data_IF_668856631681
#
_entry.id   IF_668856631681
#
_cell.length_a   1.000
_cell.length_b   1.000
_cell.length_c   1.000
_cell.angle_alpha   90.00
_cell.angle_beta   90.00
_cell.angle_gamma   90.00
#
_symmetry.space_group_name_H-M   'P 1'
#
loop_
_entity.id
_entity.type
_entity.pdbx_description
1 polymer ?
#
# COMPACT_ATOMS: atom_id res chain seq x y z
N UNK A 1 -4.45 43.60 -32.72
CA UNK A 1 -5.02 43.84 -31.02
C UNK A 1 -6.04 42.76 -31.07
N UNK A 2 -5.97 41.27 -30.60
CA UNK A 2 -7.02 40.72 -29.85
C UNK A 2 -6.27 40.05 -28.68
N UNK A 3 -6.09 40.49 -27.80
CA UNK A 3 -5.31 39.79 -26.20
C UNK A 3 -6.02 38.30 -25.92
N UNK A 4 -5.32 37.21 -26.34
CA UNK A 4 -5.70 35.85 -25.74
C UNK A 4 -5.47 35.61 -24.61
N UNK A 5 -7.09 35.97 -23.74
CA UNK A 5 -6.77 34.97 -22.61
C UNK A 5 -6.05 34.14 -21.87
N UNK A 6 -4.74 33.94 -21.57
CA UNK A 6 -4.19 32.70 -21.33
C UNK A 6 -5.28 32.29 -20.00
N UNK A 7 -6.21 31.86 -20.24
CA UNK A 7 -7.18 30.56 -19.25
C UNK A 7 -5.94 29.96 -18.06
N UNK A 8 -5.32 30.62 -16.76
CA UNK A 8 -5.29 30.09 -15.81
C UNK A 8 -5.11 28.36 -15.51
N UNK A 9 -4.59 27.31 -16.16
CA UNK A 9 -4.51 25.90 -15.90
C UNK A 9 -4.64 25.72 -14.99
N UNK A 10 -5.28 25.15 -13.88
CA UNK A 10 -4.86 24.49 -12.71
C UNK A 10 -4.27 23.49 -12.64
N UNK A 11 -3.23 23.32 -13.59
CA UNK A 11 -2.52 21.75 -13.38
C UNK A 11 -3.22 21.07 -12.02
N UNK A 12 -4.30 20.56 -11.61
CA UNK A 12 -4.33 19.48 -10.99
C UNK A 12 -3.13 18.27 -11.04
N UNK A 13 -2.06 18.12 -10.37
CA UNK A 13 -1.18 17.18 -10.56
C UNK A 13 -1.58 15.91 -11.24
N UNK A 14 -1.70 15.78 -11.96
CA UNK A 14 -1.57 14.40 -12.63
C UNK A 14 -0.47 13.43 -12.07
N UNK A 15 -1.13 12.83 -11.29
CA UNK A 15 -0.37 11.66 -11.00
C UNK A 15 -0.07 10.66 -12.24
N UNK A 16 1.37 10.50 -12.74
CA UNK A 16 2.15 9.95 -13.60
C UNK A 16 1.65 8.41 -13.62
N UNK A 17 0.51 7.87 -14.51
CA UNK A 17 0.46 6.62 -14.32
C UNK A 17 1.23 5.52 -15.38
N UNK A 18 1.84 4.47 -14.72
CA UNK A 18 2.71 4.04 -15.81
C UNK A 18 1.51 3.03 -16.81
N UNK A 19 2.31 3.03 -18.00
CA UNK A 19 0.95 1.82 -18.51
C UNK A 19 0.74 0.91 -17.88
N UNK A 20 -1.05 0.90 -18.08
CA UNK A 20 -1.78 -0.21 -17.46
C UNK A 20 -1.92 -1.51 -18.57
N UNK A 21 -2.54 -2.37 -18.31
CA UNK A 21 -2.35 -3.45 -18.69
C UNK A 21 -3.35 -4.29 -17.95
N UNK A 22 -4.55 -4.85 -19.12
CA UNK A 22 -5.92 -5.28 -18.33
C UNK A 22 -5.17 -6.77 -19.03
N UNK A 23 -5.54 -7.88 -18.78
CA UNK A 23 -5.14 -9.14 -19.00
C UNK A 23 -6.29 -9.90 -17.89
N UNK A 24 -6.95 -11.15 -19.31
CA UNK A 24 -7.94 -11.79 -18.80
C UNK A 24 -7.16 -13.33 -17.41
N UNK A 25 -7.58 -12.81 -16.75
CA UNK A 25 -7.41 -13.74 -15.21
C UNK A 25 -7.88 -15.23 -15.37
N UNK A 26 -9.66 -15.40 -15.40
CA UNK A 26 -10.15 -16.49 -15.04
C UNK A 26 -11.33 -15.73 -16.11
N UNK A 27 -12.40 -17.09 -16.35
CA UNK A 27 -13.59 -17.00 -17.06
C UNK A 27 -14.28 -17.99 -16.60
N UNK A 28 -15.81 -18.37 -17.39
CA UNK A 28 -16.80 -19.17 -16.90
C UNK A 28 -17.94 -18.87 -15.64
N UNK A 29 -17.77 -17.51 -15.46
CA UNK A 29 -18.74 -17.07 -14.50
C UNK A 29 -20.05 -16.44 -15.53
N UNK A 30 -21.05 -16.32 -14.52
CA UNK A 30 -22.62 -15.73 -14.84
C UNK A 30 -22.77 -14.78 -14.17
N UNK A 31 -22.63 -13.70 -15.12
CA UNK A 31 -22.77 -12.49 -14.80
C UNK A 31 -21.68 -12.53 -12.89
N UNK A 32 -20.58 -12.23 -13.02
CA UNK A 32 -19.89 -11.94 -11.94
C UNK A 32 -20.07 -10.78 -11.43
N UNK A 33 -19.94 -10.21 -10.61
CA UNK A 33 -20.16 -8.99 -9.56
C UNK A 33 -19.31 -8.89 -8.41
N UNK A 34 -19.54 -9.38 -7.51
CA UNK A 34 -18.66 -9.31 -6.13
C UNK A 34 -17.29 -10.31 -6.09
N UNK A 35 -15.98 -9.45 -5.54
CA UNK A 35 -14.94 -10.24 -5.80
C UNK A 35 -14.67 -9.79 -4.58
N UNK A 36 -13.85 -11.00 -3.64
CA UNK A 36 -13.13 -11.05 -2.52
C UNK A 36 -11.91 -11.94 -2.20
N UNK A 37 -11.19 -12.11 -1.79
CA UNK A 37 -9.71 -12.91 -1.68
C UNK A 37 -9.92 -13.11 0.12
N UNK A 38 -9.50 -14.44 -0.13
CA UNK A 38 -9.21 -15.14 1.30
C UNK A 38 -7.93 -14.87 1.57
N UNK A 39 -7.78 -15.05 3.31
CA UNK A 39 -6.16 -14.67 3.88
C UNK A 39 -5.27 -15.34 2.68
N UNK A 40 -5.38 -16.71 2.51
CA UNK A 40 -4.55 -17.71 1.22
C UNK A 40 -4.58 -16.98 0.16
N UNK A 41 -5.12 -16.30 -0.39
CA UNK A 41 -5.07 -15.54 -1.92
C UNK A 41 -5.57 -16.60 -3.14
N UNK A 42 -7.02 -17.19 -2.59
CA UNK A 42 -8.02 -17.82 -3.60
C UNK A 42 -9.26 -16.46 -3.70
N UNK A 43 -9.14 -15.99 -4.70
CA UNK A 43 -10.49 -15.41 -4.98
C UNK A 43 -11.75 -15.86 -5.13
N UNK A 44 -12.57 -15.10 -4.43
CA UNK A 44 -14.16 -15.61 -4.87
C UNK A 44 -15.07 -14.39 -5.17
N UNK A 45 -15.90 -15.25 -6.32
CA UNK A 45 -16.23 -14.54 -7.46
C UNK A 45 -18.00 -15.13 -7.19
N UNK A 46 -18.95 -13.88 -6.95
CA UNK A 46 -20.73 -14.16 -7.25
C UNK A 46 -20.88 -14.32 -8.41
N UNK A 47 -21.11 -15.14 -8.91
CA UNK A 47 -22.16 -15.62 -9.69
C UNK A 47 -23.49 -15.09 -10.23
N UNK A 48 -23.92 -13.73 -10.31
CA UNK A 48 -25.25 -13.10 -9.73
C UNK A 48 -26.18 -14.21 -10.59
N UNK A 49 -26.22 -14.90 -11.75
CA UNK A 49 -27.24 -15.12 -12.44
C UNK A 49 -27.21 -16.54 -12.34
N UNK A 50 -25.99 -16.99 -11.98
CA UNK A 50 -25.55 -18.24 -11.82
C UNK A 50 -25.72 -19.05 -10.27
N UNK A 51 -26.53 -17.96 -9.53
CA UNK A 51 -26.78 -18.03 -7.89
C UNK A 51 -25.95 -19.12 -6.95
N UNK A 52 -24.61 -18.64 -7.26
CA UNK A 52 -23.81 -19.34 -7.09
C UNK A 52 -22.04 -18.67 -6.48
N UNK A 53 -21.50 -18.83 -5.60
CA UNK A 53 -20.10 -18.58 -5.21
C UNK A 53 -19.16 -19.37 -5.99
N UNK A 54 -18.17 -18.58 -6.79
CA UNK A 54 -16.93 -19.58 -7.25
C UNK A 54 -15.65 -19.39 -6.65
N UNK A 55 -14.98 -20.48 -6.51
CA UNK A 55 -13.54 -20.51 -5.65
C UNK A 55 -12.72 -20.20 -7.02
N UNK A 56 -11.20 -19.52 -7.63
CA UNK A 56 -10.92 -19.07 -7.99
C UNK A 56 -9.02 -19.09 -7.25
N UNK A 57 -8.34 -19.96 -8.06
CA UNK A 57 -7.08 -20.46 -7.71
C UNK A 57 -6.04 -19.17 -8.31
N UNK A 58 -4.58 -19.11 -7.88
CA UNK A 58 -3.81 -18.10 -8.11
C UNK A 58 -3.80 -17.90 -9.84
N UNK A 59 -3.57 -19.30 -10.21
CA UNK A 59 -3.23 -19.63 -11.83
C UNK A 59 -4.82 -19.18 -12.38
N UNK A 60 -5.90 -18.80 -12.26
CA UNK A 60 -7.22 -18.36 -12.66
C UNK A 60 -8.04 -19.93 -12.97
N UNK A 61 -7.76 -20.97 -12.73
CA UNK A 61 -8.84 -21.86 -12.41
C UNK A 61 -10.01 -21.95 -11.25
N UNK A 62 -10.96 -22.47 -12.03
CA UNK A 62 -12.33 -22.36 -10.82
C UNK A 62 -12.39 -23.81 -9.99
N UNK A 63 -12.01 -23.57 -8.95
CA UNK A 63 -11.67 -25.03 -8.08
C UNK A 63 -12.37 -25.63 -7.14
N UNK A 64 -13.82 -24.80 -6.83
CA UNK A 64 -14.94 -25.08 -6.45
C UNK A 64 -15.89 -24.35 -6.85
N UNK A 65 -17.55 -24.08 -6.65
CA UNK A 65 -17.96 -23.70 -6.63
C UNK A 65 -19.62 -24.03 -5.30
N UNK A 66 -19.70 -22.81 -4.44
CA UNK A 66 -20.68 -23.38 -3.87
C UNK A 66 -22.26 -22.67 -4.46
N UNK A 67 -23.52 -23.49 -3.52
CA UNK A 67 -24.44 -23.17 -4.78
C UNK A 67 -25.88 -22.72 -3.98
N UNK A 68 -26.57 -22.70 -4.01
CA UNK A 68 -27.82 -22.66 -2.89
C UNK A 68 -27.86 -20.97 -2.82
N UNK A 69 -27.43 -20.00 -3.42
CA UNK A 69 -27.50 -18.32 -3.43
C UNK A 69 -28.95 -17.81 -3.66
N UNK A 70 -29.27 -16.89 -3.63
CA UNK A 70 -30.37 -16.41 -5.09
C UNK A 70 -29.66 -15.00 -5.09
N UNK A 71 -28.85 -15.10 -6.38
CA UNK A 71 -28.77 -13.15 -7.01
C UNK A 71 -27.87 -13.29 -5.91
N UNK A 72 -26.45 -13.99 -5.71
CA UNK A 72 -25.43 -13.46 -4.56
C UNK A 72 -24.81 -12.39 -5.55
N UNK A 73 -24.32 -11.01 -4.53
CA UNK A 73 -24.17 -9.89 -4.76
C UNK A 73 -22.45 -9.26 -4.35
N UNK A 74 -22.87 -9.30 -3.25
CA UNK A 74 -21.53 -8.57 -2.18
C UNK A 74 -21.31 -9.37 -2.19
N UNK A 75 -19.47 -9.54 -1.50
CA UNK A 75 -18.68 -10.61 -0.79
C UNK A 75 -17.94 -10.19 0.32
N UNK A 76 -17.60 -10.39 1.04
CA UNK A 76 -16.74 -10.04 1.93
C UNK A 76 -16.26 -10.99 2.94
N UNK A 77 -15.17 -10.95 3.51
CA UNK A 77 -14.17 -12.18 4.51
C UNK A 77 -14.57 -11.42 5.44
N UNK A 78 -14.49 -12.14 6.90
CA UNK A 78 -14.21 -11.90 8.54
C UNK A 78 -12.99 -12.28 8.83
N UNK A 79 -11.93 -11.71 8.59
CA UNK A 79 -10.82 -12.35 8.65
C UNK A 79 -10.14 -13.37 8.09
N UNK A 80 -9.31 -13.84 8.20
CA UNK A 80 -9.28 -15.27 7.92
C UNK A 80 -10.14 -16.66 7.21
N UNK A 81 -11.81 -16.12 8.14
CA UNK A 81 -12.62 -17.33 8.21
C UNK A 81 -13.88 -17.18 7.38
N UNK A 82 -14.78 -17.03 7.47
CA UNK A 82 -15.96 -16.89 7.10
C UNK A 82 -15.89 -15.81 6.19
N UNK A 83 -16.61 -16.22 4.79
CA UNK A 83 -17.70 -15.71 3.99
C UNK A 83 -19.02 -15.32 4.27
N UNK A 84 -18.79 -13.68 3.90
CA UNK A 84 -20.52 -12.83 3.77
C UNK A 84 -20.73 -12.51 2.42
N UNK A 85 -22.17 -13.12 2.38
CA UNK A 85 -22.39 -13.32 1.45
C UNK A 85 -23.73 -12.16 0.88
N UNK A 86 -23.76 -11.01 0.29
CA UNK A 86 -25.37 -10.14 0.20
C UNK A 86 -25.79 -10.57 -1.04
N UNK A 87 -27.20 -11.23 -0.83
CA UNK A 87 -28.58 -11.62 -1.50
C UNK A 87 -29.41 -10.34 -1.74
N UNK A 88 -29.49 -9.38 -2.12
CA UNK A 88 -30.37 -8.26 -2.23
C UNK A 88 -31.86 -8.40 -2.49
N UNK A 89 -32.21 -9.75 -3.05
CA UNK A 89 -33.20 -9.61 -3.87
C UNK A 89 -34.18 -10.83 -2.93
N UNK A 90 -33.30 -11.32 -1.56
CA UNK A 90 -33.96 -11.67 -0.61
C UNK A 90 -33.84 -10.53 0.71
N UNK A 91 -32.79 -9.91 0.28
CA UNK A 91 -32.99 -8.86 1.40
C UNK A 91 -32.30 -9.35 3.28
N UNK A 92 -31.16 -10.44 2.30
CA UNK A 92 -30.24 -10.92 3.59
C UNK A 92 -28.63 -10.79 2.75
N UNK A 93 -28.01 -11.15 4.21
CA UNK A 93 -26.44 -11.24 4.11
C UNK A 93 -26.49 -12.66 4.59
N UNK A 94 -25.85 -14.23 4.13
CA UNK A 94 -25.47 -15.12 4.92
C UNK A 94 -24.16 -15.08 5.13
N UNK A 95 -23.92 -15.49 6.36
CA UNK A 95 -22.41 -15.96 6.94
C UNK A 95 -21.83 -17.45 5.98
N UNK A 96 -21.25 -18.12 5.71
CA UNK A 96 -21.11 -19.42 4.93
C UNK A 96 -19.31 -19.25 5.45
N UNK A 97 -19.36 -20.61 5.86
CA UNK A 97 -17.99 -21.22 6.26
C UNK A 97 -17.04 -21.44 5.40
N UNK A 98 -15.43 -22.62 5.81
CA UNK A 98 -14.85 -22.67 4.63
C UNK A 98 -15.14 -23.59 3.92
N UNK A 99 -16.00 -24.19 4.00
CA UNK A 99 -16.80 -25.71 3.17
C UNK A 99 -17.89 -25.10 2.76
N UNK A 100 -18.65 -23.76 2.56
CA UNK A 100 -19.44 -23.86 1.88
C UNK A 100 -20.65 -23.53 2.34
N UNK A 101 -21.00 -24.10 3.44
CA UNK A 101 -22.21 -24.12 4.07
C UNK A 101 -22.51 -22.77 5.05
N UNK A 102 -23.62 -22.42 4.57
CA UNK A 102 -24.44 -21.46 5.27
C UNK A 102 -24.65 -21.63 6.70
N UNK A 103 -24.39 -20.95 7.66
CA UNK A 103 -24.35 -21.05 8.96
C UNK A 103 -25.42 -19.83 9.86
N UNK A 104 -25.19 -18.59 8.98
CA UNK A 104 -26.07 -17.92 9.77
C UNK A 104 -27.20 -17.03 8.31
N UNK A 105 -28.01 -16.26 8.29
CA UNK A 105 -28.66 -15.65 7.62
C UNK A 105 -29.02 -14.07 8.78
N UNK A 106 -28.69 -13.57 8.10
CA UNK A 106 -29.22 -11.93 8.64
C UNK A 106 -29.86 -11.06 8.02
N UNK A 107 -30.83 -10.60 8.72
CA UNK A 107 -32.31 -9.61 7.92
C UNK A 107 -32.77 -8.43 8.51
N UNK A 108 -33.50 -8.07 7.79
CA UNK A 108 -33.41 -6.41 7.84
C UNK A 108 -33.11 -5.17 7.26
N UNK A 109 -32.45 -5.70 5.85
CA UNK A 109 -31.67 -4.97 4.99
C UNK A 109 -32.72 -4.38 4.04
N UNK A 110 -32.49 -3.38 3.11
CA UNK A 110 -33.36 -3.08 1.92
C UNK A 110 -31.97 -3.18 0.34
N UNK A 111 -32.18 -4.55 0.04
CA UNK A 111 -30.94 -4.48 -0.80
C UNK A 111 -29.65 -4.71 -0.77
N UNK A 112 -29.27 -5.19 -0.03
CA UNK A 112 -28.11 -5.14 0.48
C UNK A 112 -26.77 -5.62 -0.46
N UNK A 113 -26.15 -4.65 -0.88
CA UNK A 113 -24.95 -5.22 -1.94
C UNK A 113 -23.82 -4.99 -1.57
N UNK A 114 -23.08 -3.57 -0.97
CA UNK A 114 -21.80 -3.80 -1.01
C UNK A 114 -21.56 -4.13 0.77
N UNK A 115 -20.43 -4.67 0.90
CA UNK A 115 -20.49 -5.29 2.17
C UNK A 115 -18.79 -5.20 2.67
N UNK A 116 -18.56 -4.67 3.74
CA UNK A 116 -16.99 -4.89 4.40
C UNK A 116 -16.63 -4.91 6.10
N UNK A 117 -15.66 -5.43 6.09
CA UNK A 117 -15.72 -5.80 7.75
C UNK A 117 -14.14 -4.12 7.95
N UNK A 118 -15.06 -4.13 9.15
CA UNK A 118 -13.49 -3.73 9.83
C UNK A 118 -12.46 -4.53 10.95
N UNK A 119 -11.59 -3.96 10.87
CA UNK A 119 -10.70 -4.56 11.81
C UNK A 119 -10.73 -5.08 13.49
N UNK A 120 -11.72 -4.90 13.61
CA UNK A 120 -12.35 -4.89 14.79
C UNK A 120 -13.17 -6.31 14.87
N UNK A 121 -13.64 -6.93 13.30
CA UNK A 121 -14.86 -7.64 13.48
C UNK A 121 -16.73 -7.10 12.83
N UNK A 122 -16.59 -5.67 13.10
CA UNK A 122 -17.80 -4.93 12.40
C UNK A 122 -18.43 -5.42 11.07
N UNK A 123 -19.30 -5.79 10.61
CA UNK A 123 -19.59 -5.95 9.77
C UNK A 123 -19.83 -4.61 8.81
N UNK A 124 -20.39 -4.18 7.46
CA UNK A 124 -20.91 -3.08 7.44
C UNK A 124 -21.70 -3.26 5.87
N UNK A 125 -22.92 -3.03 5.69
CA UNK A 125 -23.78 -3.20 4.95
C UNK A 125 -24.12 -2.13 4.66
N UNK A 126 -23.96 -1.82 2.64
CA UNK A 126 -24.52 -0.89 1.89
C UNK A 126 -26.52 -1.18 1.68
N UNK A 127 -27.48 -0.57 2.18
CA UNK A 127 -28.61 -0.61 1.59
C UNK A 127 -29.15 0.07 0.29
N UNK A 128 -28.98 -0.39 -1.22
CA UNK A 128 -28.86 0.62 -1.90
C UNK A 128 -30.51 1.35 -1.96
N UNK A 129 -31.46 0.88 -1.35
CA UNK A 129 -32.76 1.35 -1.52
C UNK A 129 -33.59 2.31 -0.52
N UNK A 130 -32.77 2.24 0.36
CA UNK A 130 -32.91 3.26 2.11
C UNK A 130 -31.60 3.99 2.34
N UNK A 131 -30.47 4.10 1.21
CA UNK A 131 -29.60 4.90 1.44
C UNK A 131 -28.61 5.54 2.34
N UNK A 132 -28.70 4.19 3.03
CA UNK A 132 -28.30 3.78 4.24
C UNK A 132 -26.44 3.16 4.73
N UNK A 133 -26.07 3.18 5.61
CA UNK A 133 -25.04 1.51 5.26
C UNK A 133 -25.42 1.25 6.99
N UNK A 134 -25.87 0.10 6.78
CA UNK A 134 -25.67 -0.36 8.58
C UNK A 134 -24.64 -1.07 8.95
N UNK A 135 -23.94 -0.69 10.21
CA UNK A 135 -22.88 -1.52 11.02
C UNK A 135 -23.30 -2.47 11.94
N UNK A 136 -23.10 -3.55 12.08
CA UNK A 136 -23.44 -5.01 12.51
C UNK A 136 -22.20 -5.22 13.43
N UNK A 137 -22.20 -6.08 14.77
CA UNK A 137 -21.72 -6.61 15.48
C UNK A 137 -21.18 -8.12 15.23
N UNK A 138 -20.67 -9.08 15.47
CA UNK A 138 -20.61 -9.99 15.54
C UNK A 138 -21.56 -11.48 15.73
N UNK A 139 -22.67 -10.35 16.74
CA UNK A 139 -23.86 -11.38 16.64
C UNK A 139 -24.83 -10.97 15.65
N UNK A 140 -24.68 -10.25 15.00
CA UNK A 140 -25.54 -9.82 13.66
C UNK A 140 -26.43 -8.68 13.99
N UNK A 141 -26.01 -7.80 15.27
CA UNK A 141 -27.60 -6.43 15.96
C UNK A 141 -26.41 -5.51 14.94
N UNK A 142 -27.85 -4.58 14.28
CA UNK A 142 -27.57 -3.28 14.15
C UNK A 142 -26.84 -2.56 15.33
N UNK A 143 -25.44 -1.94 15.08
CA UNK A 143 -24.81 -0.88 15.94
C UNK A 143 -24.64 0.62 15.67
N UNK A 144 -24.59 0.69 14.55
CA UNK A 144 -24.98 2.00 14.19
C UNK A 144 -25.27 2.04 12.53
N UNK A 145 -25.65 3.10 12.24
CA UNK A 145 -26.66 3.65 10.97
C UNK A 145 -25.85 4.61 10.58
N UNK A 146 -25.24 4.58 9.53
CA UNK A 146 -25.12 5.86 8.11
C UNK A 146 -25.98 6.33 7.46
N UNK A 147 -26.00 7.35 7.37
CA UNK A 147 -27.40 8.12 6.61
C UNK A 147 -26.07 9.35 5.62
N UNK A 148 -27.08 10.11 4.67
CA UNK A 148 -26.57 10.88 3.47
C UNK A 148 -25.67 10.32 2.23
N UNK A 149 -26.13 9.08 1.76
CA UNK A 149 -25.93 8.64 0.95
C UNK A 149 -26.59 8.41 -0.28
N UNK A 150 -26.69 8.01 -1.35
CA UNK A 150 -27.35 7.95 -2.84
C UNK A 150 -26.95 6.91 -3.44
N UNK A 151 -28.03 5.96 -3.11
CA UNK A 151 -27.89 4.43 -4.04
C UNK A 151 -26.55 4.19 -3.53
N UNK A 152 -25.66 3.74 -2.37
CA UNK A 152 -24.87 3.31 -1.54
C UNK A 152 -24.75 1.69 -2.09
N UNK A 153 -23.37 1.22 -3.09
CA UNK A 153 -23.48 0.05 -3.91
C UNK A 153 -22.36 -0.98 -3.13
N UNK A 154 -21.14 0.15 -3.07
CA UNK A 154 -19.76 -0.62 -2.36
C UNK A 154 -19.11 -0.24 -1.34
N UNK A 155 -18.59 -0.70 -0.38
CA UNK A 155 -17.92 -0.43 0.36
C UNK A 155 -16.06 -0.74 0.70
N UNK A 156 -15.85 0.17 1.34
CA UNK A 156 -13.84 -0.27 1.43
C UNK A 156 -13.57 0.56 2.98
N UNK A 157 -12.77 -0.15 3.39
CA UNK A 157 -12.19 0.37 4.52
C UNK A 157 -10.75 0.94 4.55
N UNK A 158 -10.26 2.42 4.68
CA UNK A 158 -8.98 2.20 5.31
C UNK A 158 -8.25 1.51 6.50
N UNK A 159 -6.55 1.26 6.73
CA UNK A 159 -6.00 0.84 7.92
C UNK A 159 -6.20 1.61 9.05
N UNK A 160 -7.24 2.69 8.94
CA UNK A 160 -7.59 3.53 10.14
C UNK A 160 -8.99 3.39 10.53
N UNK A 161 -9.78 2.83 9.70
CA UNK A 161 -11.14 2.03 9.70
C UNK A 161 -12.22 3.22 9.19
N UNK A 162 -11.93 4.71 8.61
CA UNK A 162 -12.62 5.51 7.67
C UNK A 162 -12.85 4.65 6.45
N UNK A 163 -14.58 4.46 6.07
CA UNK A 163 -15.41 3.82 5.03
C UNK A 163 -15.21 4.47 4.14
N UNK A 164 -15.01 4.46 2.75
CA UNK A 164 -15.28 4.46 1.58
C UNK A 164 -16.56 4.14 0.99
N UNK A 165 -17.19 4.97 0.44
CA UNK A 165 -19.13 4.51 0.09
C UNK A 165 -18.93 4.88 -1.26
N UNK A 166 -19.33 4.12 -1.91
CA UNK A 166 -19.53 4.06 -3.51
C UNK A 166 -20.82 4.52 -3.63
N UNK A 167 -21.74 5.51 -3.89
CA UNK A 167 -22.67 6.18 -4.43
C UNK A 167 -22.87 6.14 -5.78
N UNK A 168 -23.81 4.87 -6.43
CA UNK A 168 -23.98 4.90 -7.83
C UNK A 168 -25.18 5.85 -8.61
N UNK A 169 -26.01 6.57 -7.95
CA UNK A 169 -26.69 7.39 -8.27
C UNK A 169 -26.51 8.72 -8.10
N UNK A 170 -25.69 9.13 -7.13
CA UNK A 170 -24.32 10.38 -6.60
C UNK A 170 -23.97 10.38 -7.47
N UNK A 171 -23.49 9.58 -8.45
CA UNK A 171 -21.88 9.45 -9.16
C UNK A 171 -20.41 10.20 -8.17
N UNK A 172 -20.63 9.86 -6.94
CA UNK A 172 -20.45 10.52 -6.06
C UNK A 172 -19.41 9.08 -4.86
N UNK A 173 -18.23 9.53 -4.51
CA UNK A 173 -17.67 8.37 -3.41
C UNK A 173 -17.77 9.33 -1.56
N UNK A 174 -18.05 8.83 -0.88
CA UNK A 174 -18.21 9.26 0.59
C UNK A 174 -17.03 8.94 1.40
N UNK A 175 -16.06 9.54 1.69
CA UNK A 175 -15.32 8.86 3.22
C UNK A 175 -15.95 9.16 4.68
N UNK A 176 -15.96 8.53 5.27
CA UNK A 176 -16.79 8.68 6.93
C UNK A 176 -15.58 7.99 7.47
N UNK A 177 -15.74 9.10 8.51
CA UNK A 177 -15.25 8.61 9.99
C UNK A 177 -15.32 7.60 11.00
N UNK A 178 -14.89 6.84 11.81
CA UNK A 178 -14.93 6.35 12.68
C UNK A 178 -16.20 6.46 13.50
N UNK A 179 -16.24 7.84 13.49
CA UNK A 179 -17.73 8.32 14.35
C UNK A 179 -19.07 8.57 13.35
N UNK A 180 -18.96 8.45 12.30
CA UNK A 180 -20.14 8.35 11.31
C UNK A 180 -20.32 9.43 10.31
N UNK A 181 -18.92 10.33 10.51
CA UNK A 181 -19.38 11.73 9.86
C UNK A 181 -18.67 11.44 7.97
N UNK A 182 -19.41 12.05 7.77
CA UNK A 182 -18.94 12.26 6.50
C UNK A 182 -17.74 13.48 5.81
N UNK A 183 -16.23 13.11 5.99
CA UNK A 183 -15.22 13.86 6.04
C UNK A 183 -15.42 14.38 4.56
N UNK A 184 -14.97 13.99 4.06
CA UNK A 184 -15.01 14.21 2.21
C UNK A 184 -16.47 13.49 0.85
N UNK A 185 -16.49 14.13 0.34
CA UNK A 185 -17.22 13.91 -1.13
C UNK A 185 -16.26 13.86 -1.99
N UNK A 186 -16.20 12.79 -2.66
CA UNK A 186 -15.19 12.78 -4.46
C UNK A 186 -16.13 12.61 -5.16
N UNK A 187 -16.27 12.87 -6.65
CA UNK A 187 -17.30 13.54 -7.51
C UNK A 187 -16.62 13.55 -9.25
N UNK A 188 -17.26 13.40 -9.90
CA UNK A 188 -16.58 13.04 -11.27
C UNK A 188 -16.57 11.70 -12.17
N UNK A 189 -17.58 10.68 -10.79
CA UNK A 189 -17.38 9.19 -11.29
C UNK A 189 -18.37 9.29 -12.09
N UNK A 190 -19.00 7.96 -13.03
CA UNK A 190 -19.83 7.75 -13.86
C UNK A 190 -20.39 6.05 -13.44
N UNK A 191 -21.65 6.40 -12.53
CA UNK A 191 -21.85 5.14 -12.13
C UNK A 191 -21.31 4.08 -11.18
N UNK A 192 -21.07 5.07 -10.20
CA UNK A 192 -19.40 3.53 -9.78
C UNK A 192 -20.16 2.33 -9.45
N UNK A 193 -19.33 1.42 -8.89
CA UNK A 193 -20.33 0.30 -9.30
C UNK A 193 -19.37 -0.85 -8.13
N UNK A 194 -17.71 -0.75 -8.38
CA UNK A 194 -17.33 -1.25 -7.53
C UNK A 194 -16.02 -0.15 -6.91
N UNK A 195 -15.60 -1.00 -5.42
CA UNK A 195 -14.37 0.08 -5.01
C UNK A 195 -13.40 -0.62 -4.19
N UNK A 196 -12.01 -0.43 -4.07
CA UNK A 196 -11.23 -0.74 -3.26
C UNK A 196 -9.73 -0.12 -3.13
N UNK A 197 -9.26 -0.40 -1.95
CA UNK A 197 -8.16 -0.06 -1.49
C UNK A 197 -7.21 -0.35 -2.05
N UNK A 198 -6.00 -0.08 -2.27
CA UNK A 198 -4.52 -0.81 -2.42
C UNK A 198 -3.52 -0.95 -1.25
N UNK A 199 -2.63 -1.70 -0.88
CA UNK A 199 -1.68 -1.19 0.47
C UNK A 199 -1.32 0.13 0.73
N UNK A 200 -1.65 1.48 0.21
CA UNK A 200 -1.12 2.29 -0.03
C UNK A 200 -2.51 3.27 0.52
N UNK A 201 -3.46 2.98 0.37
CA UNK A 201 -5.01 3.36 0.82
C UNK A 201 -5.20 4.69 -0.32
N UNK A 202 -4.38 4.05 -1.67
CA UNK A 202 -5.39 4.55 -2.89
C UNK A 202 -6.44 3.56 -3.16
N UNK A 203 -7.78 4.87 -3.69
CA UNK A 203 -8.98 4.18 -3.78
C UNK A 203 -9.04 4.07 -5.23
N UNK A 204 -9.37 2.57 -5.35
CA UNK A 204 -9.78 2.47 -6.78
C UNK A 204 -11.26 2.21 -6.85
N UNK A 205 -12.23 3.05 -8.47
CA UNK A 205 -13.56 2.86 -8.31
C UNK A 205 -13.53 2.68 -9.62
N UNK A 206 -14.57 1.00 -9.77
CA UNK A 206 -15.01 1.10 -11.01
C UNK A 206 -16.27 1.85 -11.45
N UNK A 207 -15.98 2.40 -12.73
CA UNK A 207 -17.07 3.29 -13.41
C UNK A 207 -17.92 2.76 -14.70
N UNK A 208 -19.08 2.05 -14.00
CA UNK A 208 -19.92 1.06 -15.40
C UNK A 208 -20.17 1.96 -16.52
N UNK A 209 -20.29 3.02 -16.30
CA UNK A 209 -21.51 4.40 -17.14
C UNK A 209 -20.53 4.99 -18.12
N UNK A 210 -18.94 4.80 -18.07
CA UNK A 210 -18.00 4.83 -19.24
C UNK A 210 -17.38 3.97 -19.54
N UNK A 211 -17.35 2.81 -19.13
CA UNK A 211 -16.01 1.37 -19.10
C UNK A 211 -14.83 2.06 -18.43
N UNK A 212 -14.66 2.65 -17.59
CA UNK A 212 -13.55 3.28 -16.73
C UNK A 212 -13.34 3.18 -15.45
N UNK A 213 -11.81 2.86 -14.66
CA UNK A 213 -11.74 2.78 -14.09
C UNK A 213 -11.14 4.18 -12.81
N UNK A 214 -11.36 4.96 -12.21
CA UNK A 214 -10.98 6.14 -11.27
C UNK A 214 -9.87 5.58 -10.45
N UNK A 215 -9.18 6.72 -9.81
CA UNK A 215 -8.14 6.60 -8.66
C UNK A 215 -8.37 7.76 -7.93
N UNK A 216 -8.17 7.53 -6.73
CA UNK A 216 -8.12 8.69 -5.63
C UNK A 216 -6.73 8.50 -4.74
N UNK A 217 -6.26 8.88 -5.05
CA UNK A 217 -4.70 9.13 -4.22
C UNK A 217 -4.83 9.33 -2.80
N UNK A 218 -4.02 8.42 -1.87
CA UNK A 218 -4.54 8.70 -0.47
C UNK A 218 -3.87 10.27 -0.24
N UNK A 219 -5.14 10.54 0.74
CA UNK A 219 -4.59 11.91 1.58
C UNK A 219 -4.92 12.87 0.69
N UNK A 220 -5.68 12.45 -0.32
CA UNK A 220 -6.53 13.55 -1.19
C UNK A 220 -7.52 14.20 -0.58
N UNK A 221 -7.43 15.15 -0.48
CA UNK A 221 -8.73 16.57 0.63
C UNK A 221 -10.09 16.14 0.03
N UNK A 222 -10.92 17.27 0.50
CA UNK A 222 -12.05 17.05 0.06
C UNK A 222 -12.49 17.67 -1.09
N UNK A 223 -13.29 16.80 -2.08
CA UNK A 223 -13.73 17.80 -3.53
C UNK A 223 -12.54 17.31 -4.69
N UNK A 224 -11.68 16.26 -4.09
CA UNK A 224 -10.72 16.00 -4.89
C UNK A 224 -11.49 14.91 -6.33
N UNK A 225 -10.97 16.06 -7.14
CA UNK A 225 -11.43 15.29 -8.77
C UNK A 225 -10.63 14.01 -9.22
N UNK A 226 -11.62 13.06 -9.04
CA UNK A 226 -11.29 11.74 -9.73
C UNK A 226 -9.82 11.84 -10.50
N UNK A 227 -8.86 11.16 -10.80
CA UNK A 227 -8.18 10.59 -11.57
C UNK A 227 -8.54 9.34 -12.30
N UNK A 228 -8.39 9.54 -14.06
CA UNK A 228 -8.68 8.61 -14.23
C UNK A 228 -7.60 7.20 -14.41
N UNK A 229 -7.66 6.34 -13.97
CA UNK A 229 -6.44 5.31 -14.08
C UNK A 229 -6.83 4.56 -14.94
N UNK A 230 -7.66 3.69 -15.38
CA UNK A 230 -8.04 2.98 -16.87
C UNK A 230 -9.18 3.50 -17.58
N UNK A 231 -9.42 3.88 -18.89
CA UNK A 231 -9.96 4.25 -19.51
C UNK A 231 -10.09 3.27 -21.07
N UNK A 232 -11.48 3.30 -21.46
CA UNK A 232 -11.85 2.48 -22.38
C UNK A 232 -11.37 0.89 -22.15
N UNK A 233 -12.06 0.76 -21.04
CA UNK A 233 -12.57 -0.77 -20.85
C UNK A 233 -13.38 -1.68 -22.31
N UNK A 234 -12.80 -2.84 -22.71
CA UNK A 234 -13.98 -3.36 -23.85
C UNK A 234 -15.19 -4.06 -22.95
N UNK A 235 -15.48 -3.38 -21.61
CA UNK A 235 -16.53 -4.25 -21.17
C UNK A 235 -16.70 -2.99 -20.12
N UNK A 236 -17.85 -3.35 -19.10
CA UNK A 236 -18.28 -2.35 -18.14
C UNK A 236 -18.09 -2.56 -16.47
N UNK A 237 -17.13 -2.09 -15.85
CA UNK A 237 -16.07 -2.89 -14.68
C UNK A 237 -17.52 -2.85 -13.28
N UNK A 238 -17.69 -3.95 -12.69
CA UNK A 238 -18.55 -4.26 -11.95
C UNK A 238 -17.81 -4.13 -10.42
N UNK A 239 -17.36 -5.02 -10.07
CA UNK A 239 -16.65 -4.79 -8.67
C UNK A 239 -15.09 -4.78 -9.05
N UNK A 240 -14.55 -4.22 -7.59
CA UNK A 240 -12.87 -4.22 -7.33
C UNK A 240 -12.43 -5.05 -6.46
N UNK A 241 -11.63 -5.67 -6.57
CA UNK A 241 -10.19 -6.10 -5.25
C UNK A 241 -8.71 -6.03 -5.70
N UNK A 242 -8.40 -5.79 -4.45
CA UNK A 242 -6.55 -5.47 -4.49
C UNK A 242 -6.22 -6.42 -4.07
N UNK A 243 -5.09 -7.14 -4.50
CA UNK A 243 -4.32 -8.01 -3.94
C UNK A 243 -2.63 -8.25 -4.43
N UNK A 244 -1.79 -8.33 -3.61
CA UNK A 244 -0.62 -8.63 -4.69
C UNK A 244 0.29 -7.58 -5.73
N UNK A 245 -0.12 -6.36 -5.01
CA UNK A 245 -0.04 -5.42 -6.97
C UNK A 245 -0.53 -5.05 -7.46
N UNK A 246 -1.84 -6.41 -7.78
CA UNK A 246 -2.55 -6.57 -8.79
C UNK A 246 -3.74 -5.49 -8.13
N UNK A 247 -5.15 -5.33 -9.34
CA UNK A 247 -6.39 -4.68 -9.37
C UNK A 247 -7.19 -6.58 -9.91
N UNK A 248 -8.14 -6.36 -9.30
CA UNK A 248 -8.87 -7.98 -10.29
C UNK A 248 -9.93 -6.40 -10.24
N UNK A 249 -10.81 -7.01 -11.45
CA UNK A 249 -12.08 -6.48 -12.05
C UNK A 249 -13.13 -7.39 -12.67
N UNK A 250 -14.14 -7.71 -12.13
CA UNK A 250 -15.15 -8.44 -13.21
C UNK A 250 -16.27 -7.50 -13.97
N UNK A 251 -16.08 -8.34 -14.81
CA UNK A 251 -16.55 -7.43 -16.50
C UNK A 251 -18.09 -7.64 -16.36
N UNK A 252 -18.78 -8.09 -15.18
CA UNK A 252 -20.38 -8.23 -15.43
C UNK A 252 -20.59 -8.73 -15.82
N UNK A 253 -20.14 -9.66 -17.06
CA UNK A 253 -20.74 -10.89 -17.90
C UNK A 253 -20.28 -12.09 -17.92
N UNK A 254 -19.26 -12.54 -17.79
CA UNK A 254 -18.10 -14.19 -17.63
C UNK A 254 -16.98 -13.53 -17.41
N UNK A 255 -16.02 -13.16 -16.79
CA UNK A 255 -14.66 -12.70 -16.74
C UNK A 255 -14.61 -12.01 -15.90
N UNK A 256 -12.88 -12.42 -15.17
CA UNK A 256 -12.22 -11.55 -14.02
C UNK A 256 -11.09 -11.18 -14.60
N UNK A 257 -10.43 -9.80 -14.71
CA UNK A 257 -9.18 -9.86 -15.78
C UNK A 257 -8.40 -8.79 -14.28
N UNK A 258 -7.05 -9.24 -14.63
CA UNK A 258 -6.28 -8.33 -13.95
C UNK A 258 -5.59 -7.07 -14.33
N UNK A 259 -5.24 -6.34 -13.54
CA UNK A 259 -5.34 -4.91 -13.79
C UNK A 259 -3.68 -4.54 -13.33
N UNK A 260 -2.75 -4.39 -14.45
CA UNK A 260 -1.19 -4.46 -13.54
C UNK A 260 -0.73 -2.92 -14.30
N UNK A 261 0.50 -2.29 -13.76
CA UNK A 261 0.90 -1.39 -14.18
C UNK A 261 -0.08 -0.10 -13.20
N UNK A 262 0.10 0.93 -13.93
CA UNK A 262 -1.13 2.21 -13.10
C UNK A 262 0.04 3.22 -12.59
N UNK A 263 0.16 2.58 -10.96
CA UNK A 263 0.45 3.76 -10.02
C UNK A 263 2.03 3.84 -9.72
N UNK A 264 2.61 5.33 -10.37
CA UNK A 264 3.64 5.65 -10.72
C UNK A 264 3.82 6.34 -8.94
N UNK A 265 3.81 5.69 -7.92
CA UNK A 265 4.98 6.82 -7.23
C UNK A 265 6.37 5.64 -6.81
N UNK A 266 6.58 5.20 -8.33
CA UNK A 266 8.23 4.60 -8.32
C UNK A 266 9.29 5.56 -7.68
N UNK A 267 8.82 6.61 -7.07
CA UNK A 267 10.23 7.62 -6.71
C UNK A 267 9.86 9.02 -5.97
N UNK A 268 9.87 8.63 -4.52
CA UNK A 268 9.63 10.14 -3.89
C UNK A 268 11.28 10.74 -3.72
N UNK A 269 10.32 12.22 -3.36
CA UNK A 269 11.81 12.64 -2.96
C UNK A 269 11.61 13.04 -1.55
N UNK A 270 12.73 13.36 -1.08
CA UNK A 270 12.94 13.73 0.25
C UNK A 270 14.25 14.67 0.17
N UNK A 271 13.66 15.95 0.85
CA UNK A 271 14.72 17.43 1.04
C UNK A 271 14.07 17.92 2.54
N UNK A 272 14.69 17.92 3.46
CA UNK A 272 14.54 18.89 4.54
C UNK A 272 14.03 20.53 4.34
N UNK A 273 14.38 20.72 3.72
CA UNK A 273 14.36 22.46 3.14
C UNK A 273 13.70 22.93 2.04
N UNK A 274 12.91 21.50 1.83
CA UNK A 274 11.47 22.07 0.85
C UNK A 274 10.34 22.30 1.09
N UNK A 275 9.89 23.20 0.44
CA UNK A 275 8.68 24.61 1.06
C UNK A 275 7.50 24.15 0.58
N UNK A 276 7.31 23.07 -0.22
CA UNK A 276 5.93 22.56 -1.29
C UNK A 276 5.29 21.85 -0.41
N UNK A 277 4.36 21.27 -1.07
CA UNK A 277 3.28 20.89 -0.44
C UNK A 277 3.17 19.06 0.72
N UNK A 278 4.54 18.99 0.64
CA UNK A 278 5.14 17.61 1.49
C UNK A 278 4.64 16.39 1.33
N UNK A 279 4.67 16.11 -0.22
CA UNK A 279 4.26 15.04 -0.68
C UNK A 279 4.93 13.90 -1.27
N UNK A 280 5.88 14.42 -1.55
CA UNK A 280 7.42 13.44 -2.15
C UNK A 280 6.92 13.45 -3.10
N UNK A 281 6.40 14.60 -4.29
CA UNK A 281 6.08 14.18 -5.93
C UNK A 281 7.11 15.10 -6.44
N UNK A 282 8.12 16.26 -6.03
CA UNK A 282 8.62 16.88 -6.31
C UNK A 282 9.87 17.01 -5.81
N UNK A 283 11.19 17.51 -5.98
CA UNK A 283 11.79 18.27 -4.90
C UNK A 283 11.46 19.54 -4.47
N UNK A 284 10.07 20.27 -5.13
CA UNK A 284 9.42 20.86 -4.16
C UNK A 284 9.12 20.64 -3.53
N UNK A 285 7.94 19.89 -3.70
CA UNK A 285 6.89 18.91 -2.94
C UNK A 285 7.65 18.09 -1.76
N UNK A 286 8.76 17.43 -2.34
CA UNK A 286 9.33 16.67 -1.36
C UNK A 286 8.83 16.47 0.25
N UNK A 287 9.10 15.08 0.47
CA UNK A 287 8.80 14.81 1.75
C UNK A 287 10.33 16.02 2.73
N UNK A 288 9.89 16.40 3.81
CA UNK A 288 11.01 17.11 4.85
C UNK A 288 11.13 16.25 6.06
N UNK A 289 10.60 15.08 6.13
CA UNK A 289 10.85 13.95 7.40
C UNK A 289 11.09 12.56 6.46
N UNK A 290 12.12 11.76 6.41
CA UNK A 290 12.28 11.06 5.70
C UNK A 290 11.65 9.98 6.60
N UNK A 291 11.41 9.34 7.70
CA UNK A 291 10.98 8.30 8.21
C UNK A 291 8.97 8.25 7.36
N UNK A 292 8.47 9.43 7.62
CA UNK A 292 7.41 9.78 6.84
C UNK A 292 7.26 9.70 5.32
N UNK A 293 8.33 9.96 4.76
CA UNK A 293 8.57 9.36 3.06
C UNK A 293 8.86 7.45 3.37
N UNK A 294 9.42 7.17 4.21
CA UNK A 294 9.33 5.44 4.49
C UNK A 294 8.43 5.01 4.30
N UNK A 295 7.47 5.43 5.18
CA UNK A 295 6.29 4.97 5.73
C UNK A 295 4.84 5.10 4.62
N UNK A 296 4.98 6.50 3.75
CA UNK A 296 4.36 6.62 2.81
C UNK A 296 4.36 5.67 1.57
N UNK A 297 5.80 5.08 1.23
CA UNK A 297 6.11 4.01 -0.31
C UNK A 297 5.72 2.66 0.16
N UNK A 298 5.51 2.35 -0.62
CA UNK A 298 5.20 0.49 -1.02
C UNK A 298 6.45 -0.23 -1.47
N UNK A 299 6.52 -1.39 -1.41
CA UNK A 299 7.53 -2.26 -2.11
C UNK A 299 7.57 -2.19 -3.39
N UNK A 300 8.57 -1.86 -4.07
CA UNK A 300 8.73 -1.70 -5.45
C UNK A 300 9.77 0.12 -5.40
N UNK A 301 8.88 0.53 -4.95
CA UNK A 301 9.15 2.26 -4.52
C UNK A 301 10.69 2.61 -4.36
N UNK A 302 11.26 3.97 -4.82
CA UNK A 302 12.67 3.98 -4.45
C UNK A 302 12.44 5.50 -3.65
N UNK A 303 13.36 5.83 -2.93
CA UNK A 303 12.89 6.93 -2.13
C UNK A 303 14.34 7.92 -2.65
N UNK A 304 14.32 9.07 -3.08
CA UNK A 304 15.43 10.14 -3.69
C UNK A 304 16.35 11.02 -2.19
N UNK A 305 16.95 11.25 -1.33
CA UNK A 305 17.22 11.75 -0.74
C UNK A 305 18.32 12.83 -1.01
N UNK A 306 17.66 13.92 -1.04
CA UNK A 306 18.92 14.95 -1.17
C UNK A 306 19.98 15.08 0.33
N UNK A 307 21.39 15.53 -0.02
CA UNK A 307 21.85 16.11 0.67
C UNK A 307 21.69 17.66 1.20
N UNK A 308 21.42 17.92 2.38
CA UNK A 308 20.84 18.82 3.37
C UNK A 308 22.33 19.30 3.92
N UNK A 309 22.17 20.94 4.40
CA UNK A 309 23.57 21.36 5.60
C UNK A 309 23.41 20.55 6.72
N UNK A 310 21.87 20.30 7.17
CA UNK A 310 21.38 19.51 8.17
C UNK A 310 21.28 17.84 8.16
N UNK A 311 21.85 16.76 9.00
CA UNK A 311 21.68 15.30 9.25
C UNK A 311 19.88 15.38 8.79
N UNK A 312 19.35 14.26 8.81
CA UNK A 312 18.25 13.69 8.82
C UNK A 312 18.52 12.84 10.14
N UNK A 313 17.29 13.44 11.17
CA UNK A 313 17.19 13.01 12.67
C UNK A 313 16.07 11.71 12.29
N UNK A 314 16.08 10.84 13.19
CA UNK A 314 14.48 10.16 13.82
C UNK A 314 13.87 11.12 15.32
N UNK A 315 13.20 10.15 15.08
CA UNK A 315 12.17 11.10 16.47
C UNK A 315 13.37 10.61 17.85
N UNK A 316 13.57 11.53 18.93
CA UNK A 316 14.08 11.11 19.81
C UNK A 316 13.89 9.67 20.91
N UNK A 317 15.08 9.07 21.07
CA UNK A 317 14.87 7.86 21.34
C UNK A 317 14.66 6.53 20.10
N UNK A 318 14.55 7.52 19.12
CA UNK A 318 14.53 6.08 18.40
C UNK A 318 15.30 6.01 17.34
N UNK A 319 15.02 5.17 15.98
CA UNK A 319 16.18 4.97 14.86
C UNK A 319 14.78 4.85 13.75
N UNK A 320 15.69 4.60 12.09
CA UNK A 320 15.21 5.42 11.22
C UNK A 320 14.58 3.43 10.84
N UNK A 321 13.44 3.00 10.56
CA UNK A 321 13.05 1.71 10.26
C UNK A 321 13.05 1.48 8.52
N UNK A 322 13.13 0.79 7.68
CA UNK A 322 12.79 0.57 6.71
C UNK A 322 11.74 -0.48 6.31
N UNK A 323 11.45 -0.25 4.99
CA UNK A 323 10.30 -1.18 4.49
C UNK A 323 10.54 -2.11 3.62
N UNK A 324 10.08 -2.99 4.07
CA UNK A 324 10.12 -4.27 2.52
C UNK A 324 9.64 -3.85 1.35
N UNK A 325 11.12 -4.07 -0.19
CA UNK A 325 10.71 -3.66 -1.14
C UNK A 325 10.87 -2.74 -1.26
N UNK A 326 11.02 -1.51 -0.68
CA UNK A 326 11.61 -0.13 -0.30
C UNK A 326 12.76 -0.07 -0.87
N UNK A 327 13.36 1.09 -1.62
CA UNK A 327 14.64 1.39 -1.89
C UNK A 327 15.13 2.80 -1.73
N UNK A 328 15.65 3.08 -1.02
CA UNK A 328 16.39 4.27 -0.33
C UNK A 328 17.40 4.85 -0.98
N UNK A 329 17.72 5.79 -1.90
CA UNK A 329 19.10 6.05 -2.23
C UNK A 329 19.25 7.65 -1.97
N UNK A 330 20.38 8.01 -1.43
CA UNK A 330 21.06 9.11 -0.84
C UNK A 330 21.81 9.33 -1.94
N UNK A 331 22.90 10.43 -2.39
CA UNK A 331 23.49 11.09 -3.49
C UNK A 331 22.96 11.82 -3.99
N UNK A 332 21.91 13.05 -4.02
CA UNK A 332 21.26 13.79 -4.35
C UNK A 332 21.20 15.19 -4.20
N UNK A 333 21.71 16.15 -4.82
CA UNK A 333 21.78 17.41 -4.40
C UNK A 333 20.07 18.01 -4.25
N UNK A 334 19.07 17.61 -4.63
CA UNK A 334 17.55 18.07 -5.29
C UNK A 334 17.35 19.01 -5.99
N UNK A 335 18.06 18.41 -7.26
CA UNK A 335 17.71 18.93 -8.43
C UNK A 335 17.38 17.95 -9.53
N UNK A 336 18.05 17.02 -9.61
CA UNK A 336 18.02 16.08 -10.40
C UNK A 336 16.34 15.45 -11.09
N UNK A 337 16.74 14.83 -12.39
CA UNK A 337 15.70 14.92 -12.91
C UNK A 337 15.25 13.39 -13.07
N UNK A 338 16.63 12.62 -13.10
CA UNK A 338 16.84 11.28 -13.25
C UNK A 338 17.67 10.55 -12.36
N UNK A 339 17.66 9.47 -12.32
CA UNK A 339 18.53 8.35 -10.86
C UNK A 339 20.31 8.51 -11.91
N UNK A 340 19.95 8.44 -12.77
CA UNK A 340 21.81 8.75 -13.63
C UNK A 340 22.33 9.83 -13.03
N UNK A 341 21.70 11.13 -12.98
CA UNK A 341 22.15 12.05 -11.90
C UNK A 341 22.59 12.09 -10.99
N UNK A 342 22.74 10.95 -9.91
CA UNK A 342 22.99 10.64 -8.84
C UNK A 342 24.49 10.46 -8.43
N UNK A 343 24.75 11.14 -7.13
CA UNK A 343 26.48 11.42 -7.36
C UNK A 343 26.85 11.19 -6.00
N UNK A 344 27.55 10.15 -5.59
CA UNK A 344 27.50 9.49 -4.33
C UNK A 344 28.83 10.13 -3.82
N UNK A 345 29.20 11.15 -4.15
CA UNK A 345 30.06 12.27 -3.53
C UNK A 345 29.09 13.11 -2.70
N UNK A 346 27.85 12.99 -3.08
CA UNK A 346 26.80 14.09 -2.15
C UNK A 346 25.94 13.04 -1.11
N UNK A 347 26.33 12.35 -0.79
CA UNK A 347 25.83 11.49 0.26
C UNK A 347 24.92 12.66 1.46
N UNK A 348 23.50 12.20 1.63
CA UNK A 348 22.87 12.71 2.95
C UNK A 348 23.59 11.83 4.16
N UNK A 349 23.20 12.79 5.32
CA UNK A 349 23.75 12.10 6.68
C UNK A 349 22.18 11.58 7.48
N UNK A 350 22.82 10.50 7.45
CA UNK A 350 21.24 10.23 8.84
C UNK A 350 22.42 9.96 10.00
N UNK A 351 21.85 11.01 11.30
CA UNK A 351 22.26 11.00 12.26
C UNK A 351 21.12 10.25 13.59
N UNK A 352 21.58 9.56 14.69
CA UNK A 352 20.97 9.00 15.77
C UNK A 352 20.66 10.43 16.62
N UNK A 353 19.35 9.76 17.28
CA UNK A 353 18.82 10.95 18.27
C UNK A 353 18.73 10.22 19.29
N UNK A 354 19.74 9.56 20.27
CA UNK A 354 19.72 8.51 21.79
C UNK A 354 19.27 7.47 21.49
N UNK A 355 19.05 6.85 19.42
CA UNK A 355 19.39 5.34 19.48
C UNK A 355 20.23 4.53 18.53
N UNK A 356 20.33 3.76 17.90
CA UNK A 356 20.35 3.29 16.74
C UNK A 356 20.56 4.11 15.78
N UNK A 357 20.54 4.46 14.38
CA UNK A 357 20.56 5.34 13.13
C UNK A 357 19.38 4.82 12.63
N UNK A 358 19.37 3.28 12.43
CA UNK A 358 18.52 2.11 11.53
C UNK A 358 18.42 1.41 12.16
N UNK A 359 17.46 1.02 12.96
CA UNK A 359 16.16 -0.13 13.57
C UNK A 359 15.61 -0.94 12.68
N UNK A 360 15.96 -1.93 12.41
CA UNK A 360 14.84 -2.93 11.70
C UNK A 360 14.48 -4.21 13.33
N UNK A 361 13.70 -4.80 13.60
CA UNK A 361 13.36 -5.72 14.39
C UNK A 361 12.03 -6.64 13.73
N UNK A 362 12.70 -7.77 13.30
CA UNK A 362 11.26 -8.67 13.43
C UNK A 362 10.07 -8.16 11.99
N UNK A 363 10.43 -7.14 11.27
CA UNK A 363 9.90 -6.49 10.46
C UNK A 363 9.85 -6.64 8.73
N UNK A 364 10.36 -8.70 8.54
CA UNK A 364 9.91 -9.11 7.46
C UNK A 364 11.03 -8.55 6.31
N UNK A 365 12.00 -7.89 6.31
CA UNK A 365 12.92 -7.23 5.61
C UNK A 365 13.72 -8.52 4.66
N UNK A 366 13.85 -8.45 3.95
CA UNK A 366 14.45 -9.25 2.78
C UNK A 366 15.46 -8.65 2.14
N UNK A 367 16.70 -8.93 0.98
CA UNK A 367 17.37 -8.39 0.23
C UNK A 367 16.72 -7.37 -0.98
N UNK A 368 15.40 -7.22 -0.75
CA UNK A 368 14.49 -6.38 -1.57
C UNK A 368 14.56 -5.00 -0.96
N UNK A 369 14.31 -4.71 0.25
CA UNK A 369 14.66 -4.11 1.02
C UNK A 369 15.97 -3.09 0.76
N UNK A 370 16.38 -1.70 0.15
CA UNK A 370 18.26 -1.35 -0.08
C UNK A 370 17.85 -0.24 0.83
N UNK A 371 19.39 -0.10 1.37
CA UNK A 371 20.07 1.67 2.00
C UNK A 371 20.47 1.84 1.04
N UNK A 372 21.09 2.87 0.43
CA UNK A 372 22.31 3.26 -0.41
C UNK A 372 22.66 4.89 -0.24
N UNK A 373 23.81 4.52 -0.34
CA UNK A 373 24.56 5.83 -0.62
C UNK A 373 24.28 7.37 0.46
N UNK A 374 24.52 6.88 1.60
CA UNK A 374 24.48 7.96 2.96
C UNK A 374 25.07 7.46 3.81
N UNK A 375 25.62 8.68 4.68
CA UNK A 375 26.28 8.54 5.55
C UNK A 375 25.82 8.59 6.77
N UNK A 376 26.07 7.45 7.70
CA UNK A 376 25.49 6.96 9.25
C UNK A 376 26.40 7.38 10.10
N UNK A 377 25.72 8.22 11.21
CA UNK A 377 27.00 8.52 12.24
C UNK A 377 25.75 9.09 13.35
N UNK A 378 26.50 9.50 14.60
CA UNK A 378 25.96 9.48 15.95
C UNK A 378 25.17 8.72 16.79
N UNK A 379 24.82 7.48 15.79
CA UNK A 379 24.42 6.91 16.47
C UNK A 379 24.45 6.07 18.10
N UNK A 380 23.71 6.09 18.68
CA UNK A 380 23.82 5.78 20.30
C UNK A 380 23.32 4.73 21.28
N UNK A 381 23.08 2.96 20.92
CA UNK A 381 22.71 2.32 21.56
C UNK A 381 23.12 2.41 22.46
N UNK A 382 22.09 2.67 23.75
CA UNK A 382 22.62 3.04 25.49
C UNK A 382 21.19 2.32 26.04
N UNK A 383 20.03 2.40 25.47
CA UNK A 383 19.06 1.74 26.25
C UNK A 383 18.79 0.20 26.48
N UNK A 384 18.51 0.01 27.49
CA UNK A 384 18.29 -1.48 27.99
C UNK A 384 17.07 -2.12 27.79
N UNK A 385 16.52 -2.15 26.17
CA UNK A 385 15.42 -2.90 26.27
C UNK A 385 15.59 -3.96 25.34
N UNK A 386 15.55 -5.44 26.65
CA UNK A 386 15.83 -6.60 26.41
C UNK A 386 16.99 -7.15 25.71
N UNK A 387 18.13 -6.99 26.27
CA UNK A 387 19.21 -7.73 26.15
C UNK A 387 20.14 -7.94 25.24
N UNK A 388 19.13 -7.30 24.06
CA UNK A 388 20.69 -7.36 22.73
C UNK A 388 21.75 -5.87 22.95
N UNK A 389 22.97 -6.19 22.51
CA UNK A 389 23.84 -5.42 22.63
C UNK A 389 24.83 -4.96 21.46
N UNK A 390 24.48 -4.54 20.72
CA UNK A 390 24.66 -3.47 19.70
C UNK A 390 24.24 -2.98 18.72
N UNK A 391 25.16 -2.24 17.52
CA UNK A 391 25.18 -1.74 16.36
C UNK A 391 24.38 0.06 16.30
N UNK A 392 25.29 0.83 16.97
CA UNK A 392 24.76 2.24 17.21
C UNK A 392 24.73 2.78 16.09
N UNK A 393 25.12 2.24 14.44
CA UNK A 393 24.75 2.64 13.18
C UNK A 393 23.71 1.92 13.13
N UNK A 394 23.87 1.28 12.65
CA UNK A 394 22.58 0.08 11.87
C UNK A 394 22.45 -1.21 13.05
N UNK A 395 21.10 -1.33 13.46
CA UNK A 395 20.50 -2.77 14.78
C UNK A 395 19.63 -3.39 13.50
N UNK A 396 20.09 -5.03 12.96
CA UNK A 396 19.45 -5.77 12.74
C UNK A 396 18.70 -6.87 12.77
N UNK A 397 17.15 -7.48 13.38
CA UNK A 397 17.39 -8.34 13.94
C UNK A 397 16.45 -8.78 13.67
N UNK A 398 16.50 -10.33 13.19
CA UNK A 398 15.66 -11.26 12.50
C UNK A 398 15.69 -10.86 10.78
N UNK A 399 16.75 -10.17 10.38
CA UNK A 399 16.07 -9.65 8.96
C UNK A 399 17.29 -9.34 7.85
N UNK A 400 16.92 -9.41 6.90
CA UNK A 400 18.17 -9.31 5.93
C UNK A 400 18.51 -8.16 5.08
N UNK A 401 18.15 -7.20 4.93
CA UNK A 401 18.02 -5.93 3.60
C UNK A 401 19.37 -5.69 3.37
N UNK A 402 19.65 -4.75 1.56
CA UNK A 402 20.68 -4.86 1.19
C UNK A 402 21.09 -3.24 1.60
N UNK A 403 22.42 -3.14 1.90
CA UNK A 403 23.24 -2.37 2.11
C UNK A 403 24.36 -1.82 1.18
N UNK A 404 24.57 -0.63 0.72
CA UNK A 404 25.64 -0.31 -0.30
C UNK A 404 25.83 1.17 -0.34
N UNK A 405 27.25 1.08 -0.81
CA UNK A 405 27.78 2.50 -0.78
C UNK A 405 27.77 3.24 0.79
N UNK A 406 27.48 3.10 1.50
CA UNK A 406 27.66 4.05 3.06
C UNK A 406 29.02 3.80 3.46
N UNK A 407 28.64 5.30 4.17
CA UNK A 407 29.83 5.87 5.52
C UNK A 407 29.52 5.83 6.53
N UNK A 408 29.64 4.83 7.47
CA UNK A 408 29.77 4.70 8.81
C UNK A 408 30.29 4.59 9.55
N UNK A 409 30.39 6.23 10.56
CA UNK A 409 31.13 6.86 11.23
C UNK A 409 30.59 7.42 12.46
N UNK A 410 31.42 7.47 13.62
CA UNK A 410 31.25 8.24 14.59
C UNK A 410 29.60 7.86 15.50
N UNK A 411 29.36 6.57 15.18
CA UNK A 411 28.34 6.03 16.14
C UNK A 411 28.94 5.14 17.31
N UNK A 412 28.56 4.69 18.14
CA UNK A 412 28.87 4.40 19.61
C UNK A 412 28.07 3.68 19.76
N UNK A 413 28.47 1.98 20.96
CA UNK A 413 27.42 2.00 21.96
C UNK A 413 28.25 0.90 23.08
N UNK A 414 27.76 0.86 23.62
CA UNK A 414 28.72 0.15 25.45
C UNK A 414 28.89 -1.32 25.72
N UNK A 415 28.87 -2.13 24.79
CA UNK A 415 28.94 -3.54 24.59
C UNK A 415 29.34 -4.01 23.35
N UNK A 416 28.48 -4.11 22.28
CA UNK A 416 29.60 -4.90 21.09
C UNK A 416 28.81 -3.43 19.78
N UNK A 417 30.16 -3.83 18.68
CA UNK A 417 30.02 -3.62 16.94
C UNK A 417 29.00 -1.84 16.92
N UNK A 418 30.06 -0.85 17.51
CA UNK A 418 29.84 0.37 16.96
C UNK A 418 29.23 0.64 15.66
N UNK A 419 30.13 -0.21 14.64
CA UNK A 419 29.52 0.20 13.37
C UNK A 419 28.59 -0.66 12.95
N UNK A 420 28.44 -1.57 13.04
CA UNK A 420 27.14 -2.83 12.96
C UNK A 420 26.77 -4.18 13.67
N UNK A 421 26.48 -4.66 14.03
CA UNK A 421 26.25 -6.10 14.31
C UNK A 421 25.53 -6.87 13.55
N UNK A 422 25.51 -7.77 12.64
CA UNK A 422 25.19 -8.42 12.13
C UNK A 422 24.36 -9.67 12.86
N UNK A 423 23.24 -10.20 12.17
CA UNK A 423 21.86 -11.09 12.36
C UNK A 423 22.77 -12.77 12.62
N UNK A 424 22.48 -13.17 13.65
CA UNK A 424 22.49 -14.56 14.31
C UNK A 424 21.05 -14.99 14.20
N UNK A 425 21.13 -15.43 12.60
CA UNK A 425 20.12 -17.05 12.70
C UNK A 425 20.30 -17.64 11.02
N UNK A 426 21.43 -18.52 11.32
CA UNK A 426 21.14 -19.77 10.76
C UNK A 426 22.41 -20.43 10.51
N UNK A 427 22.68 -21.49 11.29
CA UNK A 427 23.57 -22.38 11.28
C UNK A 427 23.58 -23.53 10.11
N UNK A 428 24.34 -22.34 9.01
CA UNK A 428 25.13 -23.47 7.80
C UNK A 428 26.05 -22.99 7.12
N UNK A 429 26.95 -23.36 7.30
CA UNK A 429 28.28 -23.43 7.11
C UNK A 429 28.03 -23.38 5.37
N UNK A 430 28.98 -22.43 4.98
CA UNK A 430 29.26 -21.89 3.52
C UNK A 430 29.88 -20.56 3.56
N UNK A 431 31.44 -20.68 3.77
CA UNK A 431 32.20 -19.06 3.72
C UNK A 431 32.09 -18.42 2.45
N UNK A 432 31.35 -17.15 2.66
CA UNK A 432 31.21 -16.43 1.38
C UNK A 432 32.00 -14.81 2.12
N UNK A 433 32.23 -14.60 3.19
CA UNK A 433 32.53 -13.21 3.31
C UNK A 433 34.10 -12.81 3.46
N UNK A 434 34.89 -12.92 2.53
CA UNK A 434 36.15 -13.00 2.59
C UNK A 434 36.42 -12.28 1.56
N UNK A 435 36.54 -11.39 0.58
CA UNK A 435 37.00 -10.39 -0.61
C UNK A 435 36.86 -8.62 0.01
N UNK A 436 36.95 -8.21 0.82
CA UNK A 436 36.37 -6.74 1.22
C UNK A 436 37.56 -6.15 1.85
N UNK A 437 38.68 -6.83 2.70
CA UNK A 437 39.21 -6.72 3.95
C UNK A 437 40.39 -6.81 2.90
N UNK A 438 41.24 -7.29 2.33
CA UNK A 438 42.39 -7.88 1.65
C UNK A 438 43.27 -7.06 0.85
N UNK A 439 42.43 -6.16 0.10
CA UNK A 439 43.09 -5.43 -0.84
C UNK A 439 43.32 -3.99 0.14
N UNK A 440 43.40 -3.31 0.90
CA UNK A 440 43.83 -2.30 1.27
C UNK A 440 45.27 -2.20 1.97
N UNK A 441 45.38 -3.62 2.87
CA UNK A 441 46.52 -3.89 3.85
C UNK A 441 47.78 -4.40 3.08
N UNK A 442 47.70 -4.72 1.38
CA UNK A 442 48.84 -5.49 0.40
C UNK A 442 49.48 -4.06 -0.15
N UNK A 443 48.59 -2.80 -0.33
CA UNK A 443 49.45 -1.58 -0.89
C UNK A 443 50.57 -0.67 -0.03
N UNK A 444 50.02 -0.92 1.56
CA UNK A 444 50.95 -0.16 2.27
C UNK A 444 52.06 -1.13 2.96
N UNK A 445 52.17 -2.56 3.18
CA UNK A 445 53.37 -2.94 3.82
C UNK A 445 54.10 -3.40 2.16
N UNK A 446 53.85 -2.82 1.24
CA UNK A 446 55.02 -2.79 -0.08
C UNK A 446 56.10 -1.72 -0.04
N UNK A 447 55.02 -0.83 0.17
CA UNK A 447 56.02 0.59 0.34
C UNK A 447 57.01 1.14 1.62
N UNK A 448 56.89 0.13 2.49
CA UNK A 448 57.55 0.37 3.39
C UNK A 448 58.78 -0.60 3.78
N UNK A 449 57.93 -1.69 2.93
CA UNK A 449 59.71 -2.97 2.64
C UNK A 449 60.68 -2.41 1.78
N UNK A 450 60.69 -1.39 0.60
CA UNK A 450 60.73 -0.93 -0.26
C UNK A 450 61.66 0.11 0.25
N UNK A 451 61.86 1.20 1.96
CA UNK A 451 62.26 2.35 2.21
C UNK A 451 63.65 1.76 3.10
N UNK A 452 63.41 0.23 3.21
CA UNK A 452 64.04 -0.32 4.71
C UNK A 452 65.43 -1.31 3.79
N UNK A 453 65.33 -0.96 2.41
CA UNK A 453 66.23 -2.27 1.47
C UNK A 453 67.09 -0.96 0.71
N UNK A 454 67.22 0.25 1.08
CA UNK A 454 68.33 1.32 0.76
C UNK A 454 68.37 2.16 1.78
#
# INVERSE_FOLDING_TARGET
>A
MKKFLLSTLLLTAAYLLKAQTSTLFATGFDHPYGLAFDASGILYVSNTNGNSVSKVDVSGAVTETYTGFIKPVGLAFEGEGNLYVATPSNNTVSKVNPSGTVTATYTGFNFPIGLAFDASGYLYVANEVTDIVNKLDAGGNIVATYTGFNRPVALSLDALGNLFVANYLGNTVNKVDVSGHITATYSGFKSPTGICLDGSGNLFIANYGDNSISMIPHGSVDGTPATAFMSGLPYAPSMLTYRANTLYVADGTASVYKITGGILQTRFYVKQDATGANNGQSWADAYTDLQAAINAAHSGDSLFVAATATPYQPASGTGFSMKEGVKIFGGFLGSETDFSQRNLASKPTLQGNGNSVITNINNGLTAAAVLDGFIITGGYANTSINGGHGGGGIYNLFVSPTYSHLVISGNRCNNVGAGSVLSMDHLYWTMSLLRIIQQQMAVEALTILMLLLL
#
